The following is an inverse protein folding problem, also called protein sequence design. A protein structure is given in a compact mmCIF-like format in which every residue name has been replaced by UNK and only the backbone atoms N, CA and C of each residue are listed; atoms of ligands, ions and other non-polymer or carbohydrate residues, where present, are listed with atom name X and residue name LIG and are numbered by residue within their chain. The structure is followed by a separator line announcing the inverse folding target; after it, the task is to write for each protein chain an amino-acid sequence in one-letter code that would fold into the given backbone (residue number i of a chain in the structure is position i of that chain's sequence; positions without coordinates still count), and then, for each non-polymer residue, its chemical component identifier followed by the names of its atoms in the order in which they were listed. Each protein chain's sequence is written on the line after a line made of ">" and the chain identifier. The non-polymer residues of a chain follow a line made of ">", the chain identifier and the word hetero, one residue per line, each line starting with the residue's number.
data_IF_983857794058
#
_entry.id   IF_983857794058
#
_cell.length_a   1.000
_cell.length_b   1.000
_cell.length_c   1.000
_cell.angle_alpha   90.00
_cell.angle_beta   90.00
_cell.angle_gamma   90.00
#
_symmetry.space_group_name_H-M   'P 1'
#
loop_
_entity.id
_entity.type
_entity.pdbx_description
1 polymer ?
#
# COMPACT_ATOMS: atom_id res chain seq x y z
N UNK A 1 50.57 35.41 6.34
CA UNK A 1 50.31 34.50 6.03
C UNK A 1 49.07 34.39 6.40
N UNK A 2 47.92 34.45 4.74
CA UNK A 2 46.99 33.69 5.20
C UNK A 2 45.25 34.74 5.83
N UNK A 3 45.04 35.49 5.16
CA UNK A 3 43.50 35.54 4.50
C UNK A 3 42.27 34.04 5.12
N UNK A 4 41.44 34.85 5.94
CA UNK A 4 40.05 34.34 6.11
C UNK A 4 39.59 34.99 6.44
N UNK A 5 39.03 36.37 5.64
CA UNK A 5 37.76 36.56 5.79
C UNK A 5 36.82 36.77 4.58
N UNK A 6 35.70 35.38 4.85
CA UNK A 6 34.78 35.07 4.01
C UNK A 6 33.25 35.15 4.52
N UNK A 7 32.47 35.81 3.92
CA UNK A 7 31.14 36.37 4.39
C UNK A 7 30.16 34.90 4.73
N UNK A 8 29.76 34.60 5.79
CA UNK A 8 28.36 33.08 5.96
C UNK A 8 28.06 33.50 4.77
N UNK A 9 27.88 32.59 3.57
CA UNK A 9 26.96 32.08 2.76
C UNK A 9 26.46 30.71 3.58
N UNK A 10 25.06 31.36 4.01
CA UNK A 10 23.79 30.74 4.69
C UNK A 10 23.27 29.56 3.67
N UNK A 11 23.89 28.69 3.76
CA UNK A 11 23.17 27.14 2.52
C UNK A 11 21.76 27.57 2.23
N UNK A 12 21.74 28.08 1.28
CA UNK A 12 20.25 28.40 1.03
C UNK A 12 19.75 26.61 1.01
N UNK A 13 18.61 26.40 1.71
CA UNK A 13 18.17 25.11 2.10
C UNK A 13 17.50 24.91 0.44
N UNK A 14 17.90 24.73 -0.71
CA UNK A 14 17.03 24.19 -1.76
C UNK A 14 16.57 23.12 -1.18
N UNK A 15 14.98 23.23 -1.52
CA UNK A 15 14.25 22.00 -0.93
C UNK A 15 14.48 21.37 -2.18
N UNK A 16 14.78 20.17 -2.60
CA UNK A 16 14.74 19.52 -3.73
C UNK A 16 13.42 19.13 -4.30
N UNK A 17 13.12 19.29 -5.61
CA UNK A 17 12.02 19.30 -6.26
C UNK A 17 11.75 18.07 -6.60
N UNK A 18 10.57 16.99 -5.46
CA UNK A 18 10.67 15.38 -5.26
C UNK A 18 10.71 15.14 -6.70
N UNK A 19 11.71 14.15 -7.20
CA UNK A 19 11.47 13.44 -8.36
C UNK A 19 10.09 13.08 -8.75
N UNK A 20 9.54 13.56 -10.34
CA UNK A 20 8.57 13.92 -11.06
C UNK A 20 7.82 11.81 -10.68
N UNK A 21 8.80 10.96 -10.29
CA UNK A 21 8.86 9.46 -9.96
C UNK A 21 8.90 8.99 -8.38
N UNK A 22 8.63 9.94 -7.56
CA UNK A 22 8.87 9.98 -6.16
C UNK A 22 7.77 9.43 -5.63
N UNK A 23 6.41 9.20 -6.18
CA UNK A 23 5.33 8.40 -5.69
C UNK A 23 5.43 7.01 -5.76
N UNK A 24 5.27 6.00 -5.01
CA UNK A 24 5.80 4.54 -5.48
C UNK A 24 5.10 4.04 -6.63
N UNK A 25 5.90 3.07 -7.96
CA UNK A 25 5.09 2.86 -9.17
C UNK A 25 3.82 2.37 -9.10
N UNK A 26 3.37 1.91 -7.95
CA UNK A 26 2.00 1.38 -7.66
C UNK A 26 0.69 2.39 -7.46
N UNK A 27 1.20 3.85 -7.46
CA UNK A 27 0.45 4.71 -6.62
C UNK A 27 0.64 5.56 -8.09
N UNK A 28 0.08 5.61 -9.26
CA UNK A 28 0.08 6.02 -10.48
C UNK A 28 -0.85 7.03 -10.51
N UNK A 29 -2.14 6.61 -10.22
CA UNK A 29 -3.18 7.42 -10.63
C UNK A 29 -4.52 7.72 -9.12
N UNK A 30 -4.23 6.85 -8.02
CA UNK A 30 -4.88 7.03 -6.62
C UNK A 30 -6.26 6.29 -6.80
N UNK A 31 -6.31 5.21 -7.73
CA UNK A 31 -7.50 4.52 -8.13
C UNK A 31 -8.77 4.44 -6.74
N UNK A 32 -8.01 3.80 -5.75
CA UNK A 32 -8.25 3.49 -4.70
C UNK A 32 -8.17 4.09 -3.30
N UNK A 33 -8.20 5.71 -3.34
CA UNK A 33 -7.75 6.35 -2.46
C UNK A 33 -8.85 6.92 -1.97
N UNK A 34 -9.60 6.67 -2.47
CA UNK A 34 -11.18 7.07 -1.69
C UNK A 34 -11.49 6.26 -0.68
N UNK A 35 -11.23 5.35 -1.07
CA UNK A 35 -11.48 3.78 -0.15
C UNK A 35 -10.94 3.39 1.42
N UNK A 36 -9.21 4.00 0.81
CA UNK A 36 -8.29 3.87 1.73
C UNK A 36 -8.43 4.73 2.53
N UNK A 37 -8.70 6.44 2.19
CA UNK A 37 -9.58 7.77 3.40
C UNK A 37 -10.28 7.02 4.24
N UNK A 38 -11.60 6.03 3.44
CA UNK A 38 -12.03 5.56 4.47
C UNK A 38 -12.01 4.63 5.31
N UNK A 39 -11.26 3.92 5.03
CA UNK A 39 -10.70 3.21 5.81
C UNK A 39 -9.62 3.54 7.34
N UNK A 40 -8.91 4.35 6.48
CA UNK A 40 -8.18 5.27 7.81
C UNK A 40 -8.72 6.10 8.62
N UNK A 41 -9.78 6.56 8.05
CA UNK A 41 -10.60 7.07 8.98
C UNK A 41 -11.30 6.87 9.96
N UNK A 42 -11.95 5.25 9.44
CA UNK A 42 -12.29 4.28 10.54
C UNK A 42 -11.62 3.75 11.55
N UNK A 43 -10.38 3.74 11.11
CA UNK A 43 -9.32 2.84 12.14
C UNK A 43 -8.96 3.98 13.39
N UNK A 44 -8.94 5.02 12.45
CA UNK A 44 -8.68 6.57 13.65
C UNK A 44 -10.20 6.55 14.49
N UNK A 45 -11.03 6.79 14.02
CA UNK A 45 -12.29 6.78 14.95
C UNK A 45 -12.65 5.72 15.99
N UNK A 46 -11.82 4.92 15.46
CA UNK A 46 -12.15 3.64 16.61
C UNK A 46 -10.52 3.22 17.61
N UNK A 47 -9.60 4.36 17.12
CA UNK A 47 -8.40 4.61 18.50
C UNK A 47 -7.67 3.15 17.71
N UNK A 48 -7.40 2.81 16.77
CA UNK A 48 -6.84 1.75 16.23
C UNK A 48 -7.44 -0.03 16.98
N UNK A 49 -8.89 -0.12 17.18
CA UNK A 49 -9.08 -1.52 17.05
C UNK A 49 -9.44 -1.91 15.94
N UNK A 50 -9.30 -3.23 15.97
CA UNK A 50 -9.87 -4.00 14.98
C UNK A 50 -11.04 -4.36 15.19
N UNK A 51 -11.95 -3.28 14.77
CA UNK A 51 -13.36 -3.14 14.10
C UNK A 51 -14.17 -3.66 12.80
N UNK A 52 -15.21 -4.94 13.03
CA UNK A 52 -15.44 -5.22 12.09
C UNK A 52 -15.76 -4.29 10.61
N UNK A 53 -16.39 -3.31 11.01
CA UNK A 53 -16.66 -2.40 10.61
C UNK A 53 -15.09 -1.75 8.92
N UNK A 54 -14.50 -1.65 10.25
CA UNK A 54 -12.89 -1.14 9.38
C UNK A 54 -12.14 -2.45 8.63
N UNK A 55 -12.61 -3.47 9.22
CA UNK A 55 -12.45 -4.76 8.64
C UNK A 55 -12.47 -4.82 7.28
N UNK A 56 -14.26 -4.77 7.48
CA UNK A 56 -15.17 -4.48 5.84
C UNK A 56 -14.18 -3.40 4.68
N UNK A 57 -14.13 -2.12 5.15
CA UNK A 57 -13.39 -1.34 4.10
C UNK A 57 -11.92 -1.40 4.30
N UNK A 58 -11.03 -2.08 4.53
CA UNK A 58 -9.62 -3.17 4.55
C UNK A 58 -9.65 -3.92 3.25
N UNK A 59 -11.01 -5.11 3.38
CA UNK A 59 -11.06 -5.69 2.28
C UNK A 59 -11.15 -5.52 1.12
N UNK A 60 -12.47 -4.05 1.28
CA UNK A 60 -12.63 -3.63 -0.11
C UNK A 60 -11.36 -3.03 -0.86
N UNK A 61 -10.82 -1.87 0.20
CA UNK A 61 -9.38 -1.13 -0.32
C UNK A 61 -8.22 -2.69 -1.00
N UNK A 62 -8.31 -3.41 -0.59
CA UNK A 62 -7.65 -4.86 -0.83
C UNK A 62 -7.79 -5.26 -2.26
N UNK A 63 -9.24 -5.40 -2.12
CA UNK A 63 -9.81 -6.01 -4.05
C UNK A 63 -9.77 -5.07 -4.42
N UNK A 64 -10.30 -3.44 -4.96
CA UNK A 64 -9.58 -2.35 -5.29
C UNK A 64 -8.15 -2.51 -6.21
N UNK A 65 -7.28 -2.62 -5.56
CA UNK A 65 -6.01 -2.95 -6.07
C UNK A 65 -5.32 -4.07 -6.30
N UNK A 66 -6.39 -5.52 -6.31
CA UNK A 66 -6.12 -6.39 -7.17
C UNK A 66 -6.86 -6.19 -8.26
N UNK A 67 -7.89 -5.63 -8.81
CA UNK A 67 -9.02 -5.40 -9.50
C UNK A 67 -8.20 -4.47 -10.57
N UNK A 68 -7.47 -3.41 -10.09
CA UNK A 68 -6.94 -2.60 -11.13
C UNK A 68 -5.50 -2.76 -11.42
N UNK A 69 -5.01 -3.80 -11.53
CA UNK A 69 -3.60 -4.63 -11.40
C UNK A 69 -2.59 -4.00 -10.68
N UNK A 70 -3.17 -3.35 -9.45
CA UNK A 70 -2.07 -2.65 -8.60
C UNK A 70 -1.79 -3.57 -7.71
N UNK A 71 -1.99 -4.66 -7.56
CA UNK A 71 -1.15 -6.03 -6.54
C UNK A 71 -2.01 -6.97 -7.56
N UNK A 72 -0.65 -7.96 -7.19
CA UNK A 72 -0.94 -9.54 -7.70
C UNK A 72 -2.02 -9.91 -6.51
N UNK A 73 -2.92 -10.83 -7.57
CA UNK A 73 -4.34 -11.32 -7.20
C UNK A 73 -3.67 -12.47 -6.05
N UNK A 74 -4.36 -12.02 -4.64
CA UNK A 74 -4.33 -13.42 -4.11
C UNK A 74 -5.67 -13.70 -3.21
N UNK A 75 -5.72 -14.46 -2.44
CA UNK A 75 -6.74 -14.58 -1.61
C UNK A 75 -6.73 -14.04 -0.54
N UNK A 76 -8.08 -13.37 -0.23
CA UNK A 76 -8.40 -12.76 1.38
C UNK A 76 -8.03 -13.47 2.43
N UNK A 77 -7.88 -15.02 2.54
CA UNK A 77 -7.39 -15.64 3.68
C UNK A 77 -5.67 -15.44 3.99
N UNK A 78 -5.29 -15.52 2.78
CA UNK A 78 -3.47 -15.00 2.84
C UNK A 78 -3.10 -13.85 3.66
N UNK A 79 -4.39 -12.89 2.94
CA UNK A 79 -4.46 -11.66 3.32
C UNK A 79 -4.56 -10.69 4.89
N UNK A 80 -5.18 -12.19 5.53
CA UNK A 80 -5.35 -11.80 6.91
C UNK A 80 -7.18 -11.62 7.41
N UNK A 81 -8.05 -11.73 6.30
CA UNK A 81 -9.36 -11.52 6.48
C UNK A 81 -10.07 -13.14 6.12
N UNK A 82 -9.59 -14.03 7.04
CA UNK A 82 -10.33 -15.35 7.26
C UNK A 82 -10.66 -15.13 8.90
N UNK A 83 -12.11 -14.57 8.61
CA UNK A 83 -12.20 -15.09 9.58
C UNK A 83 -13.19 -16.50 10.43
N UNK A 84 -13.37 -16.87 11.24
CA UNK A 84 -13.76 -18.38 11.85
C UNK A 84 -15.14 -18.75 11.51
N UNK A 85 -15.46 -18.45 10.39
CA UNK A 85 -16.98 -19.04 10.36
C UNK A 85 -16.77 -20.15 9.02
N UNK A 86 -15.75 -20.32 8.07
CA UNK A 86 -15.46 -21.93 8.08
C UNK A 86 -14.72 -22.38 8.24
N UNK A 87 -15.64 -23.76 8.93
CA UNK A 87 -14.69 -24.56 9.36
C UNK A 87 -13.87 -25.32 8.78
N UNK A 88 -13.22 -26.61 9.34
CA UNK A 88 -11.83 -27.17 9.13
C UNK A 88 -12.07 -27.87 7.92
N UNK A 89 -11.84 -27.46 6.42
CA UNK A 89 -12.46 -27.27 5.41
C UNK A 89 -11.95 -27.03 4.23
N UNK A 90 -11.03 -26.26 3.97
CA UNK A 90 -10.60 -26.12 2.53
C UNK A 90 -9.22 -26.18 2.51
N UNK A 91 -8.54 -27.18 2.56
CA UNK A 91 -7.18 -27.18 1.84
C UNK A 91 -7.36 -27.47 -0.07
N UNK A 92 -6.85 -26.73 0.02
CA UNK A 92 -6.95 -26.57 -1.75
C UNK A 92 -6.47 -25.52 -2.80
N UNK A 93 -5.46 -24.95 -3.24
CA UNK A 93 -4.92 -24.43 -4.16
C UNK A 93 -3.15 -24.07 -4.30
N UNK A 94 -2.80 -25.44 -4.45
CA UNK A 94 -2.15 -25.32 -5.30
C UNK A 94 -2.40 -25.81 -6.53
N UNK A 95 -1.74 -24.06 -7.46
CA UNK A 95 -1.57 -24.08 -8.89
C UNK A 95 -0.91 -22.81 -8.80
N UNK A 96 0.58 -23.04 -9.08
CA UNK A 96 1.78 -22.55 -9.70
C UNK A 96 0.70 -23.33 -10.84
N UNK A 97 0.76 -22.04 -11.72
CA UNK A 97 0.40 -22.11 -13.23
C UNK A 97 0.44 -20.63 -14.13
N UNK A 98 1.07 -19.69 -14.94
CA UNK A 98 2.05 -20.73 -15.58
C UNK A 98 3.01 -19.87 -16.35
N UNK A 99 4.15 -20.31 -16.99
CA UNK A 99 4.42 -20.24 -18.26
C UNK A 99 5.80 -19.34 -18.53
N UNK A 100 6.69 -19.55 -18.74
CA UNK A 100 7.65 -18.79 -19.51
C UNK A 100 9.08 -19.84 -20.11
N UNK A 101 9.06 -20.91 -20.78
CA UNK A 101 9.19 -20.86 -22.14
C UNK A 101 10.61 -20.17 -22.63
N UNK A 102 11.52 -20.70 -23.36
CA UNK A 102 12.56 -20.01 -24.12
C UNK A 102 14.02 -20.10 -23.47
N UNK A 103 15.13 -20.71 -23.05
CA UNK A 103 15.85 -21.11 -24.34
C UNK A 103 16.50 -21.96 -23.69
#
# INVERSE_FOLDING_TARGET
>A
MSNFGGAGLGQKVIRPNPPERGSFPLDHDGECKEIMLSYLRCIKSHRGTNDPECRNLSKSYLSCRMDRNLMAPDSFRNLGFGDDSDGPGSKNHTTTSSQTSQK
#
